data_IF_998198564769
#
_entry.id   IF_998198564769
#
_cell.length_a   1.000
_cell.length_b   1.000
_cell.length_c   1.000
_cell.angle_alpha   90.00
_cell.angle_beta   90.00
_cell.angle_gamma   90.00
#
_symmetry.space_group_name_H-M   'P 1'
#
loop_
_entity.id
_entity.type
_entity.pdbx_description
1 polymer ?
#
# COMPACT_ATOMS: atom_id res chain seq x y z
N UNK A 1 -6.72 -21.06 71.07
CA UNK A 1 -7.43 -19.75 70.65
C UNK A 1 -6.76 -18.34 70.29
N UNK A 2 -6.67 -17.72 69.33
CA UNK A 2 -5.87 -16.37 68.81
C UNK A 2 -4.40 -16.67 68.20
N UNK A 3 -4.56 -17.54 68.04
CA UNK A 3 -3.66 -17.65 66.19
C UNK A 3 -4.54 -17.71 64.82
N UNK A 4 -4.42 -17.27 63.78
CA UNK A 4 -4.88 -16.93 62.64
C UNK A 4 -5.85 -16.04 62.39
N UNK A 5 -5.58 -14.54 62.50
CA UNK A 5 -6.94 -13.53 62.40
C UNK A 5 -5.95 -12.20 61.09
N UNK A 6 -4.98 -12.28 61.22
CA UNK A 6 -4.32 -11.23 60.97
C UNK A 6 -3.44 -11.50 59.68
N UNK A 7 -3.66 -11.92 58.85
CA UNK A 7 -2.93 -12.51 57.68
C UNK A 7 -3.84 -12.46 56.33
N UNK A 8 -4.48 -11.67 56.23
CA UNK A 8 -5.93 -11.70 55.03
C UNK A 8 -6.27 -10.39 54.73
N UNK A 9 -4.99 -9.30 54.79
CA UNK A 9 -5.34 -8.29 53.72
C UNK A 9 -3.99 -7.83 52.78
N UNK A 10 -3.73 -8.51 51.95
CA UNK A 10 -2.64 -8.21 50.99
C UNK A 10 -2.58 -9.67 49.85
N UNK A 11 -3.90 -9.59 49.61
CA UNK A 11 -4.35 -10.49 48.10
C UNK A 11 -5.20 -9.64 47.49
N UNK A 12 -5.91 -8.65 47.61
CA UNK A 12 -6.35 -7.80 46.23
C UNK A 12 -5.43 -7.00 45.13
N UNK A 13 -4.47 -7.38 44.68
CA UNK A 13 -3.67 -6.47 43.70
C UNK A 13 -3.67 -8.08 42.10
N UNK A 14 -4.68 -8.28 41.96
CA UNK A 14 -4.54 -8.76 40.84
C UNK A 14 -5.79 -8.01 40.52
N UNK A 15 -6.29 -6.89 40.05
CA UNK A 15 -6.91 -7.03 39.13
C UNK A 15 -6.70 -7.07 38.02
N UNK A 16 -7.07 -8.07 36.67
CA UNK A 16 -7.05 -8.64 35.85
C UNK A 16 -6.83 -7.53 34.75
N UNK A 17 -5.93 -6.95 34.29
CA UNK A 17 -6.13 -6.69 33.14
C UNK A 17 -5.77 -7.67 32.19
N UNK A 18 -7.05 -7.61 31.80
CA UNK A 18 -7.98 -8.44 30.34
C UNK A 18 -7.58 -7.53 28.97
N UNK A 19 -6.28 -7.72 29.17
CA UNK A 19 -5.83 -7.73 27.50
C UNK A 19 -7.01 -7.92 26.47
N UNK A 20 -8.07 -6.99 26.48
CA UNK A 20 -8.62 -7.70 25.59
C UNK A 20 -8.34 -7.97 24.22
N UNK A 21 -8.41 -9.46 23.64
CA UNK A 21 -7.69 -10.00 22.18
C UNK A 21 -8.80 -8.61 21.42
N UNK A 22 -7.98 -8.30 20.51
CA UNK A 22 -9.04 -7.76 19.37
C UNK A 22 -10.37 -8.21 19.04
N UNK A 23 -11.54 -7.74 19.21
CA UNK A 23 -12.77 -8.33 19.05
C UNK A 23 -12.05 -8.97 17.03
N UNK A 24 -12.87 -10.23 16.70
CA UNK A 24 -12.98 -10.62 15.15
C UNK A 24 -13.20 -9.31 14.23
N UNK A 25 -12.48 -9.22 13.62
CA UNK A 25 -13.05 -7.58 12.56
C UNK A 25 -14.68 -8.24 11.96
N UNK A 26 -15.21 -7.10 11.82
CA UNK A 26 -16.57 -6.98 11.73
C UNK A 26 -16.74 -6.07 10.01
N UNK A 27 -17.62 -7.15 9.51
CA UNK A 27 -18.07 -6.45 8.37
C UNK A 27 -19.50 -5.44 8.34
N UNK A 28 -18.57 -4.45 7.83
CA UNK A 28 -19.28 -3.06 7.57
C UNK A 28 -19.05 -1.95 8.86
N UNK A 29 -18.02 -2.29 9.46
CA UNK A 29 -17.11 -1.49 10.64
C UNK A 29 -15.77 -1.68 10.04
N UNK A 30 -14.79 -2.74 10.18
CA UNK A 30 -13.73 -2.91 9.78
C UNK A 30 -13.30 -3.21 8.24
N UNK A 31 -14.19 -3.84 7.81
CA UNK A 31 -13.85 -3.91 6.46
C UNK A 31 -15.45 -4.00 5.84
N UNK A 32 -15.38 -4.11 4.26
CA UNK A 32 -16.36 -4.33 3.66
C UNK A 32 -16.40 -5.49 2.84
N UNK A 33 -17.02 -6.95 2.58
CA UNK A 33 -17.17 -7.81 2.19
C UNK A 33 -17.78 -6.91 0.62
N UNK A 34 -17.14 -6.80 -1.13
CA UNK A 34 -17.74 -6.65 -2.06
C UNK A 34 -18.97 -7.65 -2.29
N UNK A 35 -19.95 -7.02 -3.27
CA UNK A 35 -20.80 -7.38 -3.39
C UNK A 35 -20.87 -8.20 -4.95
N UNK A 36 -19.68 -7.51 -5.56
CA UNK A 36 -19.32 -8.34 -6.69
C UNK A 36 -17.69 -8.38 -6.54
N UNK A 37 -17.39 -9.86 -6.41
CA UNK A 37 -16.35 -10.31 -6.30
C UNK A 37 -15.62 -10.03 -7.42
N UNK A 38 -14.00 -9.84 -7.62
CA UNK A 38 -13.07 -9.36 -8.58
C UNK A 38 -12.50 -10.67 -8.97
N UNK A 39 -11.85 -10.43 -10.03
CA UNK A 39 -10.77 -11.42 -10.66
C UNK A 39 -9.56 -11.73 -9.82
N UNK A 40 -9.20 -12.75 -9.63
CA UNK A 40 -7.86 -12.95 -8.29
C UNK A 40 -7.10 -12.78 -9.41
N UNK A 41 -5.55 -12.60 -9.08
CA UNK A 41 -4.69 -12.35 -10.02
C UNK A 41 -3.79 -13.42 -9.04
N UNK A 42 -3.86 -13.58 -8.01
CA UNK A 42 -2.93 -14.68 -7.55
C UNK A 42 -2.83 -16.34 -8.19
N UNK A 43 -1.60 -16.38 -8.74
CA UNK A 43 -0.96 -17.78 -8.59
C UNK A 43 -1.36 -18.49 -7.71
N UNK A 44 -1.89 -20.26 -8.30
CA UNK A 44 -2.03 -21.39 -6.85
C UNK A 44 -2.81 -21.24 -5.81
N UNK A 45 -2.10 -21.45 -5.07
CA UNK A 45 -3.18 -21.26 -3.81
C UNK A 45 -3.14 -19.71 -3.01
N UNK A 46 -2.44 -18.80 -3.24
CA UNK A 46 -1.60 -17.72 -2.65
C UNK A 46 -3.09 -16.90 -2.52
N UNK A 47 -3.37 -16.20 -1.38
CA UNK A 47 -4.31 -14.86 -1.41
C UNK A 47 -3.58 -13.73 -2.08
N UNK A 48 -4.50 -13.56 -2.85
CA UNK A 48 -3.91 -11.79 -3.29
C UNK A 48 -4.70 -10.76 -2.38
N UNK A 49 -3.55 -9.75 -2.39
CA UNK A 49 -3.69 -8.61 -1.10
C UNK A 49 -3.21 -7.32 -2.25
N UNK A 50 -4.08 -6.63 -2.44
CA UNK A 50 -4.25 -5.21 -3.23
C UNK A 50 -4.34 -4.01 -2.40
N UNK A 51 -2.67 -3.23 -2.14
CA UNK A 51 -2.81 -2.19 -1.92
C UNK A 51 -3.25 -0.82 -2.73
N UNK A 52 -4.34 -0.36 -2.88
CA UNK A 52 -4.60 0.82 -3.31
C UNK A 52 -3.88 2.23 -2.81
N UNK A 53 -3.06 2.52 -3.20
CA UNK A 53 -1.62 4.07 -3.08
C UNK A 53 -2.02 4.78 -3.95
N UNK A 54 -1.60 6.16 -3.30
CA UNK A 54 -0.76 7.19 -4.10
C UNK A 54 0.58 7.76 -3.69
N UNK A 55 0.86 8.52 -4.64
CA UNK A 55 2.73 8.79 -3.95
C UNK A 55 2.83 9.92 -3.06
N UNK A 56 1.96 10.66 -3.44
CA UNK A 56 1.53 11.78 -2.51
C UNK A 56 0.46 11.27 -1.47
N UNK A 57 -0.02 10.39 -0.77
CA UNK A 57 -0.59 10.27 0.42
C UNK A 57 0.09 9.44 1.53
N UNK A 58 -0.20 11.04 2.45
CA UNK A 58 0.66 10.55 3.92
C UNK A 58 0.33 9.35 4.39
N UNK A 59 -0.43 8.67 4.56
CA UNK A 59 -1.03 7.83 5.25
C UNK A 59 -0.32 6.39 4.42
N UNK A 60 -0.18 6.34 3.54
CA UNK A 60 0.81 5.53 2.38
C UNK A 60 1.47 5.64 2.62
N UNK A 61 2.54 6.64 2.75
CA UNK A 61 3.99 7.06 2.71
C UNK A 61 3.95 6.26 4.18
N UNK A 62 3.45 6.04 5.39
CA UNK A 62 3.32 5.74 6.57
C UNK A 62 3.18 4.67 6.85
N UNK A 63 2.31 4.01 6.14
CA UNK A 63 2.25 2.40 6.16
C UNK A 63 3.60 1.31 5.64
N UNK A 64 4.09 2.40 4.80
CA UNK A 64 4.88 1.21 3.82
C UNK A 64 6.28 0.30 4.82
N UNK A 65 6.93 1.07 5.70
CA UNK A 65 7.47 0.32 6.26
C UNK A 65 7.00 -1.23 7.07
N UNK A 66 5.97 -0.99 7.78
CA UNK A 66 4.85 -2.06 8.61
C UNK A 66 4.58 -2.68 7.55
N UNK A 67 3.97 -2.44 6.34
CA UNK A 67 3.12 -3.26 5.53
C UNK A 67 4.36 -4.11 4.50
N UNK A 68 5.52 -3.57 4.27
CA UNK A 68 6.51 -4.36 3.45
C UNK A 68 7.18 -5.27 4.61
N UNK A 69 7.24 -5.00 6.10
CA UNK A 69 7.81 -5.49 7.18
C UNK A 69 6.92 -7.04 7.07
N UNK A 70 4.99 -6.77 6.89
CA UNK A 70 4.29 -7.68 7.25
C UNK A 70 4.20 -8.67 6.01
N UNK A 71 4.72 -7.99 4.52
CA UNK A 71 5.05 -8.84 3.40
C UNK A 71 5.64 -10.03 3.39
N UNK A 72 7.21 -9.83 3.86
CA UNK A 72 8.01 -10.18 4.31
C UNK A 72 7.40 -11.71 5.28
N UNK A 73 6.67 -11.50 6.20
CA UNK A 73 6.34 -12.04 7.29
C UNK A 73 5.67 -13.53 6.26
N UNK A 74 4.92 -12.83 5.77
CA UNK A 74 3.55 -14.10 4.95
C UNK A 74 4.45 -15.31 4.14
N UNK A 75 5.52 -14.60 3.68
CA UNK A 75 6.59 -15.76 2.78
C UNK A 75 5.31 -15.87 1.48
N UNK A 76 4.64 -17.22 1.16
CA UNK A 76 4.52 -18.10 0.27
C UNK A 76 3.01 -18.15 -0.01
N UNK A 77 2.32 -17.43 1.65
CA UNK A 77 1.36 -17.27 1.65
C UNK A 77 0.24 -16.49 0.46
N UNK A 78 0.81 -15.45 0.36
CA UNK A 78 0.37 -13.93 -0.44
C UNK A 78 0.77 -13.53 -2.13
N UNK A 79 0.23 -13.53 -2.41
CA UNK A 79 0.63 -12.03 -3.80
C UNK A 79 0.11 -11.03 -3.52
N UNK A 80 1.16 -10.26 -2.91
CA UNK A 80 0.97 -8.48 -3.47
C UNK A 80 0.84 -7.85 -4.22
N UNK A 81 0.22 -7.05 -4.77
CA UNK A 81 0.35 -6.00 -5.98
C UNK A 81 -0.64 -4.86 -5.58
N UNK A 82 0.23 -3.85 -5.85
CA UNK A 82 0.22 -2.55 -5.70
C UNK A 82 -1.04 -1.57 -6.71
N UNK A 83 -1.69 -0.94 -6.86
CA UNK A 83 -2.32 -0.32 -7.62
C UNK A 83 -2.36 1.24 -7.22
N UNK A 84 -1.92 2.19 -8.44
CA UNK A 84 -1.77 3.57 -8.26
C UNK A 84 -2.99 3.99 -7.97
N UNK A 85 -3.95 5.06 -7.32
CA UNK A 85 -5.23 5.23 -7.55
C UNK A 85 -5.24 6.99 -8.04
N UNK A 86 -5.67 6.90 -9.30
CA UNK A 86 -5.26 7.95 -10.26
C UNK A 86 -6.62 9.16 -10.01
N UNK A 87 -5.59 10.30 -9.18
CA UNK A 87 -6.34 11.63 -8.56
C UNK A 87 -6.89 12.43 -10.09
N UNK A 88 -5.39 12.41 -11.23
CA UNK A 88 -6.30 13.05 -12.08
C UNK A 88 -6.25 12.33 -13.42
N UNK A 89 -7.24 11.14 -12.88
CA UNK A 89 -7.66 10.23 -14.51
C UNK A 89 -6.60 10.34 -14.92
N UNK A 90 -6.90 9.34 -16.70
CA UNK A 90 -5.46 8.86 -17.05
C UNK A 90 -4.70 9.71 -17.60
N UNK A 91 -4.25 10.82 -17.09
CA UNK A 91 -3.03 11.89 -17.37
C UNK A 91 -2.52 11.77 -16.08
N UNK A 92 -2.72 10.93 -15.09
CA UNK A 92 -2.02 11.27 -13.36
C UNK A 92 -0.94 10.71 -13.17
N UNK A 93 0.63 11.62 -13.06
CA UNK A 93 1.92 11.50 -13.42
C UNK A 93 2.43 10.66 -12.66
N UNK A 94 1.93 10.63 -11.51
CA UNK A 94 2.38 9.90 -10.54
C UNK A 94 1.83 7.85 -10.36
N UNK A 95 0.84 7.79 -11.17
CA UNK A 95 0.48 6.81 -11.57
C UNK A 95 1.34 6.40 -13.09
N UNK A 96 1.42 7.14 -13.62
CA UNK A 96 2.15 7.00 -14.90
C UNK A 96 3.79 6.56 -14.47
N UNK A 97 4.27 7.07 -13.70
CA UNK A 97 5.39 6.73 -13.13
C UNK A 97 5.60 5.40 -12.23
N UNK A 98 4.26 5.14 -11.57
CA UNK A 98 3.83 3.81 -10.74
C UNK A 98 4.31 2.73 -12.24
N UNK A 99 3.21 3.20 -13.28
CA UNK A 99 3.70 2.04 -13.85
C UNK A 99 4.38 1.50 -14.90
N UNK A 100 4.86 2.71 -15.33
CA UNK A 100 6.64 3.12 -15.81
C UNK A 100 7.49 2.07 -14.70
N UNK A 101 7.93 2.04 -13.58
CA UNK A 101 8.78 1.37 -12.93
C UNK A 101 8.64 0.38 -13.01
N UNK A 102 6.98 -0.49 -12.77
CA UNK A 102 6.63 -1.64 -12.53
C UNK A 102 6.89 -2.26 -14.00
N UNK A 103 7.01 -1.38 -15.41
CA UNK A 103 7.12 -2.20 -16.45
C UNK A 103 8.81 -2.51 -16.99
N UNK A 104 9.20 -1.69 -16.30
CA UNK A 104 10.53 -1.39 -15.89
C UNK A 104 11.32 -2.77 -15.23
N UNK A 105 10.75 -3.42 -14.32
CA UNK A 105 11.18 -4.07 -12.99
C UNK A 105 11.78 -3.54 -12.48
N UNK A 106 11.41 -2.36 -12.08
CA UNK A 106 11.99 -1.16 -11.29
C UNK A 106 11.57 -0.90 -10.05
N UNK A 107 10.19 -1.60 -9.98
CA UNK A 107 9.48 -0.75 -8.68
C UNK A 107 9.78 -1.32 -7.44
N UNK A 108 10.47 -2.25 -7.01
CA UNK A 108 11.17 -2.83 -5.98
C UNK A 108 11.92 -1.54 -5.21
N UNK A 109 12.69 -1.61 -6.04
CA UNK A 109 14.08 -0.21 -5.44
C UNK A 109 13.50 0.95 -5.86
N UNK A 110 12.73 1.82 -6.68
CA UNK A 110 12.04 2.64 -6.49
C UNK A 110 10.61 3.20 -6.10
N UNK A 111 9.89 2.31 -5.77
CA UNK A 111 9.00 2.51 -4.45
C UNK A 111 9.11 3.29 -3.56
N UNK A 112 10.16 2.86 -2.57
CA UNK A 112 10.34 3.69 -1.37
C UNK A 112 11.07 5.01 -1.58
N UNK A 113 11.72 5.11 -2.77
CA UNK A 113 12.32 6.27 -3.25
C UNK A 113 11.50 7.62 -3.29
N UNK A 114 10.91 7.10 -4.39
CA UNK A 114 9.45 7.86 -4.76
C UNK A 114 8.85 8.86 -3.73
N UNK A 115 8.25 8.11 -2.48
CA UNK A 115 7.66 8.10 -1.49
C UNK A 115 8.81 9.33 -0.65
N UNK A 116 9.79 8.49 -0.50
CA UNK A 116 10.38 9.77 0.42
C UNK A 116 10.89 11.11 -0.92
N UNK A 117 11.06 11.39 -1.74
CA UNK A 117 11.00 12.32 -2.57
C UNK A 117 9.83 13.13 -2.27
N UNK A 118 8.53 12.62 -2.74
CA UNK A 118 7.51 13.61 -2.36
C UNK A 118 7.26 13.77 -0.77
N UNK A 119 7.53 12.94 0.10
CA UNK A 119 7.14 13.19 1.57
C UNK A 119 8.82 13.80 2.53
N UNK A 120 9.48 13.34 1.81
CA UNK A 120 11.03 14.06 2.97
C UNK A 120 11.91 14.81 2.10
N UNK A 121 11.60 14.45 0.51
CA UNK A 121 12.88 16.08 -0.18
C UNK A 121 11.61 16.87 -0.67
N UNK A 122 10.04 16.92 -0.31
CA UNK A 122 9.46 17.52 -0.92
C UNK A 122 9.21 17.96 -2.58
N UNK A 123 9.26 16.82 -2.94
CA UNK A 123 9.73 17.17 -4.51
C UNK A 123 8.17 17.20 -4.93
N UNK A 124 7.71 17.88 -5.99
CA UNK A 124 6.33 18.06 -6.55
C UNK A 124 6.71 17.25 -7.93
N UNK A 125 6.07 15.93 -7.55
CA UNK A 125 5.78 15.23 -8.84
C UNK A 125 4.57 14.92 -9.81
N UNK A 126 3.98 15.92 -9.89
CA UNK A 126 2.45 16.20 -10.24
C UNK A 126 2.76 16.93 -11.63
N UNK A 127 3.43 16.46 -12.33
CA UNK A 127 3.57 16.98 -13.75
C UNK A 127 4.69 15.97 -14.78
N UNK A 128 4.57 15.25 -15.58
CA UNK A 128 5.47 14.75 -16.68
C UNK A 128 7.23 15.04 -16.43
N UNK A 129 7.26 15.85 -16.86
CA UNK A 129 8.58 17.09 -16.63
C UNK A 129 9.41 17.08 -15.91
N UNK A 130 8.63 17.22 -14.53
CA UNK A 130 9.38 16.53 -13.19
C UNK A 130 9.71 15.23 -12.97
N UNK A 131 8.53 14.28 -13.42
CA UNK A 131 8.89 12.80 -12.93
C UNK A 131 10.09 12.73 -13.62
N UNK A 132 10.02 12.72 -14.83
CA UNK A 132 11.00 12.18 -16.32
C UNK A 132 12.46 13.27 -15.56
N UNK A 133 12.44 14.48 -15.72
CA UNK A 133 13.77 15.07 -14.65
C UNK A 133 13.67 14.09 -12.96
N UNK A 134 13.28 14.14 -12.41
CA UNK A 134 13.55 13.11 -11.36
C UNK A 134 13.94 11.28 -11.57
N UNK A 135 13.29 10.68 -12.40
CA UNK A 135 13.48 9.56 -13.31
C UNK A 135 15.31 9.58 -13.50
N UNK A 136 15.85 10.53 -14.30
CA UNK A 136 17.09 10.67 -14.84
C UNK A 136 17.74 11.18 -13.51
N UNK A 137 17.94 12.12 -12.69
CA UNK A 137 18.41 12.17 -11.63
C UNK A 137 18.57 11.19 -10.81
N UNK A 138 17.96 10.22 -10.17
CA UNK A 138 17.74 8.83 -9.64
C UNK A 138 18.32 7.20 -10.71
N UNK A 139 19.32 7.76 -11.50
CA UNK A 139 20.25 7.09 -12.07
C UNK A 139 19.09 6.08 -13.37
N UNK A 140 17.91 6.62 -13.82
CA UNK A 140 17.27 5.55 -14.82
C UNK A 140 18.02 6.41 -16.02
N UNK A 141 18.03 5.41 -16.78
CA UNK A 141 18.14 5.82 -18.86
C UNK A 141 16.97 6.42 -19.21
N UNK A 142 17.31 7.72 -19.88
CA UNK A 142 16.38 8.47 -20.20
C UNK A 142 15.76 8.30 -21.49
N UNK A 143 16.20 7.16 -22.46
CA UNK A 143 15.73 6.79 -23.69
C UNK A 143 14.59 6.00 -23.06
N UNK A 144 15.40 4.54 -21.95
CA UNK A 144 14.54 3.65 -22.07
C UNK A 144 13.53 3.94 -21.03
N UNK A 145 13.54 5.06 -19.95
CA UNK A 145 12.26 5.68 -19.19
C UNK A 145 11.18 6.04 -20.05
N UNK A 146 11.58 6.39 -21.32
CA UNK A 146 10.90 7.13 -22.23
C UNK A 146 9.93 6.55 -22.97
N UNK A 147 10.65 5.64 -23.71
CA UNK A 147 10.14 4.26 -24.06
C UNK A 147 8.92 4.00 -23.73
N UNK A 148 9.74 3.28 -22.25
CA UNK A 148 8.53 2.27 -21.36
C UNK A 148 7.36 3.57 -21.16
N UNK A 149 7.65 4.67 -20.60
CA UNK A 149 6.74 5.47 -20.50
C UNK A 149 5.63 5.90 -21.39
N UNK A 150 5.76 5.67 -22.88
CA UNK A 150 5.22 5.75 -23.67
C UNK A 150 4.71 4.88 -24.00
N UNK A 151 5.05 3.25 -24.16
CA UNK A 151 4.23 2.50 -24.38
C UNK A 151 3.45 1.73 -24.24
N UNK A 152 2.70 1.05 -25.38
CA UNK A 152 1.47 0.24 -25.49
C UNK A 152 0.97 0.08 -24.01
N UNK A 153 1.24 -0.78 -23.19
CA UNK A 153 1.21 -1.59 -22.10
C UNK A 153 1.17 -0.42 -21.13
N UNK A 154 1.76 0.52 -21.06
CA UNK A 154 1.88 1.50 -19.56
C UNK A 154 0.52 2.43 -20.12
N UNK A 155 0.75 3.05 -21.07
CA UNK A 155 -0.66 3.65 -21.31
C UNK A 155 -1.81 3.20 -21.43
N UNK A 156 -2.53 2.10 -21.74
CA UNK A 156 -3.18 1.09 -21.78
C UNK A 156 -4.03 0.56 -20.39
N UNK A 157 -2.54 0.24 -19.61
CA UNK A 157 -2.64 0.04 -18.29
C UNK A 157 -3.56 1.60 -17.39
N UNK A 158 -2.71 2.69 -17.45
CA UNK A 158 -3.01 3.77 -16.72
C UNK A 158 -4.18 4.31 -17.25
N UNK A 159 -5.13 4.51 -18.18
CA UNK A 159 -6.50 4.44 -18.68
C UNK A 159 -7.45 3.63 -17.96
N UNK A 160 -7.20 2.15 -17.81
CA UNK A 160 -7.21 1.14 -16.68
C UNK A 160 -7.35 1.53 -15.70
N UNK A 161 -7.06 2.21 -14.74
CA UNK A 161 -7.26 2.71 -13.29
C UNK A 161 -7.90 3.43 -12.72
N UNK A 162 -8.77 3.80 -13.14
CA UNK A 162 -10.13 4.25 -12.74
C UNK A 162 -11.40 3.17 -13.02
N UNK A 163 -11.12 2.38 -13.99
CA UNK A 163 -12.57 1.62 -13.69
C UNK A 163 -11.90 0.23 -12.85
N UNK A 164 -11.00 0.39 -12.63
CA UNK A 164 -10.30 -1.12 -11.47
C UNK A 164 -10.65 -0.31 -10.11
N UNK A 165 -9.82 0.82 -9.74
CA UNK A 165 -10.09 1.24 -8.70
C UNK A 165 -12.14 1.34 -8.27
N UNK A 166 -12.53 1.93 -9.73
CA UNK A 166 -14.65 1.91 -9.18
C UNK A 166 -14.83 0.44 -9.02
N UNK A 167 -14.60 -0.68 -9.77
CA UNK A 167 -14.84 -1.52 -9.30
C UNK A 167 -14.59 -2.37 -7.90
N UNK A 168 -13.53 -2.35 -7.62
CA UNK A 168 -13.18 -2.49 -5.86
C UNK A 168 -14.22 -1.32 -5.19
N UNK A 169 -14.83 -0.74 -5.49
CA UNK A 169 -15.56 0.61 -4.66
C UNK A 169 -14.90 1.66 -4.43
N UNK A 170 -12.87 1.56 -4.10
CA UNK A 170 -12.63 2.38 -3.35
C UNK A 170 -12.28 3.85 -3.81
N UNK A 171 -12.79 4.38 -3.05
CA UNK A 171 -13.00 5.80 -2.74
C UNK A 171 -11.64 6.59 -2.48
N UNK A 172 -10.49 6.32 -1.77
CA UNK A 172 -9.87 7.17 -0.84
C UNK A 172 -8.41 6.49 -0.80
N UNK A 173 -7.43 7.26 -0.29
CA UNK A 173 -6.34 6.62 0.19
C UNK A 173 -5.66 7.62 1.35
#
# INVERSE_FOLDING_TARGET
>A
MRSLRFALIAATMVASTAFASPADPKNGVDYQTLAAPQPVQATGKKVEVIEFFAYHCPACNMLEPAFNGWIKKQGDNIQVRRIHLPFQGPADPEAHLFLTLEAMGKLEQYHSRVFQAVHVQRQRLMKDDQIIEWAVKNGLDRAKFMETWNSFGVTTKLRRLSQISGAYKVTGT
#
